data_IF_218817878924
#
_entry.id   IF_218817878924
#
_cell.length_a   1.000
_cell.length_b   1.000
_cell.length_c   1.000
_cell.angle_alpha   90.00
_cell.angle_beta   90.00
_cell.angle_gamma   90.00
#
_symmetry.space_group_name_H-M   'P 1'
#
loop_
_entity.id
_entity.type
_entity.pdbx_description
1 polymer ?
#
# COMPACT_ATOMS: atom_id res chain seq x y z
N UNK A 1 3.94 14.50 3.25
CA UNK A 1 4.42 13.96 4.38
C UNK A 1 3.02 13.72 5.05
N UNK A 2 2.95 12.14 5.37
CA UNK A 2 1.57 11.30 5.37
C UNK A 2 0.92 11.84 6.98
N UNK A 3 -0.20 11.74 7.28
CA UNK A 3 -0.35 11.27 8.45
C UNK A 3 -0.66 10.26 9.03
N UNK A 4 0.44 9.60 9.26
CA UNK A 4 0.58 8.43 9.71
C UNK A 4 -0.63 7.91 11.23
N UNK A 5 -0.53 8.39 12.13
CA UNK A 5 -1.49 8.32 12.80
C UNK A 5 -3.06 7.91 12.26
N UNK A 6 -3.25 9.31 11.36
CA UNK A 6 -4.51 8.90 10.89
C UNK A 6 -4.85 7.81 9.77
N UNK A 7 -3.89 7.36 9.03
CA UNK A 7 -3.77 6.00 8.24
C UNK A 7 -3.58 4.65 8.97
N UNK A 8 -3.26 4.81 10.35
CA UNK A 8 -3.05 3.51 11.11
C UNK A 8 -4.49 2.84 11.95
N UNK A 9 -5.20 4.36 12.19
CA UNK A 9 -6.18 4.40 12.50
C UNK A 9 -7.56 2.81 11.80
N UNK A 10 -7.71 1.79 13.15
CA UNK A 10 -8.84 0.90 12.56
C UNK A 10 -10.02 1.91 11.39
N UNK A 11 -9.86 1.08 10.53
CA UNK A 11 -11.25 1.09 9.67
C UNK A 11 -12.71 1.38 10.19
N UNK A 12 -12.97 0.78 11.21
CA UNK A 12 -14.04 0.34 12.17
C UNK A 12 -13.45 -0.87 13.22
N UNK A 13 -14.51 -0.21 14.74
CA UNK A 13 -14.28 -1.45 15.28
C UNK A 13 -14.48 -2.80 15.37
N UNK A 14 -15.38 -3.32 14.57
CA UNK A 14 -15.66 -4.66 14.30
C UNK A 14 -14.83 -4.99 13.45
N UNK A 15 -14.28 -4.27 12.00
CA UNK A 15 -13.77 -4.69 11.08
C UNK A 15 -12.19 -3.89 11.14
N UNK A 16 -11.08 -3.41 11.92
CA UNK A 16 -10.16 -3.00 12.47
C UNK A 16 -9.08 -2.83 10.91
N UNK A 17 -8.82 -4.09 10.12
CA UNK A 17 -8.19 -4.09 9.09
C UNK A 17 -9.15 -3.97 7.96
N UNK A 18 -10.69 -3.47 7.92
CA UNK A 18 -11.32 -3.19 6.59
C UNK A 18 -11.50 -4.53 5.77
N UNK A 19 -11.69 -4.28 4.67
CA UNK A 19 -12.39 -5.31 3.52
C UNK A 19 -10.92 -5.89 3.05
N UNK A 20 -10.91 -7.29 2.43
CA UNK A 20 -10.05 -8.16 1.26
C UNK A 20 -9.61 -7.36 0.27
N UNK A 21 -8.95 -6.51 -0.87
CA UNK A 21 -9.03 -5.87 -2.15
C UNK A 21 -8.49 -6.79 -3.30
N UNK A 22 -8.60 -7.92 -3.03
CA UNK A 22 -8.58 -9.47 -4.26
C UNK A 22 -8.96 -8.24 -5.29
N UNK A 23 -10.38 -7.94 -5.57
CA UNK A 23 -10.84 -7.55 -6.47
C UNK A 23 -11.36 -6.14 -6.64
N UNK A 24 -11.09 -5.89 -5.99
CA UNK A 24 -11.12 -4.13 -5.50
C UNK A 24 -10.21 -3.14 -7.07
N UNK A 25 -11.46 -2.52 -7.98
CA UNK A 25 -11.05 -1.93 -9.01
C UNK A 25 -9.87 -0.94 -8.63
N UNK A 26 -10.04 0.00 -7.29
CA UNK A 26 -9.49 1.20 -7.16
C UNK A 26 -7.60 0.09 -6.51
N UNK A 27 -7.72 -0.69 -6.25
CA UNK A 27 -6.28 -1.54 -5.49
C UNK A 27 -5.63 -2.05 -7.51
N UNK A 28 -6.41 -2.18 -8.40
CA UNK A 28 -6.14 -2.99 -9.49
C UNK A 28 -5.42 -1.66 -10.27
N UNK A 29 -5.64 -0.93 -10.27
CA UNK A 29 -5.65 0.69 -11.00
C UNK A 29 -4.21 0.90 -10.02
N UNK A 30 -3.84 0.62 -8.96
CA UNK A 30 -3.18 1.09 -7.96
C UNK A 30 -1.55 -0.25 -8.28
N UNK A 31 -2.05 -1.30 -8.38
CA UNK A 31 -0.88 -2.00 -8.76
C UNK A 31 -0.38 -1.12 -10.57
N UNK A 32 -1.07 -1.45 -11.32
CA UNK A 32 -1.11 -0.81 -12.93
C UNK A 32 -0.38 0.42 -12.68
N UNK A 33 -0.59 1.89 -12.14
CA UNK A 33 0.59 2.86 -12.03
C UNK A 33 1.85 2.84 -11.20
N UNK A 34 1.55 1.24 -10.40
CA UNK A 34 3.30 1.80 -9.78
C UNK A 34 4.00 0.92 -10.57
N UNK A 35 3.93 0.03 -11.36
CA UNK A 35 4.60 -0.13 -12.51
C UNK A 35 5.38 0.84 -13.52
N UNK A 36 4.72 2.00 -13.65
CA UNK A 36 5.69 3.35 -14.19
C UNK A 36 5.66 2.16 -15.62
N UNK A 37 6.54 2.84 -16.33
CA UNK A 37 6.80 2.29 -17.70
C UNK A 37 8.21 1.51 -17.74
N UNK A 38 7.94 0.09 -18.82
CA UNK A 38 9.44 -0.34 -19.16
C UNK A 38 10.00 0.54 -19.98
N UNK A 39 10.97 -0.24 -20.07
CA UNK A 39 12.38 0.34 -20.97
C UNK A 39 11.76 -0.50 -22.23
N UNK A 40 11.58 0.84 -23.71
CA UNK A 40 10.87 0.01 -24.84
C UNK A 40 11.57 0.48 -26.15
N UNK A 41 11.31 -0.14 -27.04
CA UNK A 41 11.97 0.10 -28.38
C UNK A 41 11.31 0.80 -29.38
N UNK A 42 11.14 1.83 -29.99
CA UNK A 42 10.23 1.94 -30.96
C UNK A 42 11.50 2.86 -32.56
N UNK A 43 10.80 1.92 -33.39
CA UNK A 43 11.52 1.85 -34.39
C UNK A 43 13.19 1.83 -33.89
N UNK A 44 14.24 2.64 -34.00
CA UNK A 44 15.56 2.52 -33.91
C UNK A 44 15.71 3.00 -32.81
N UNK A 45 14.66 3.84 -31.89
CA UNK A 45 14.50 4.20 -30.79
C UNK A 45 14.76 3.31 -29.51
N UNK A 46 15.96 3.86 -28.86
CA UNK A 46 15.46 2.94 -27.39
C UNK A 46 14.77 4.00 -26.34
N UNK A 47 13.84 4.06 -26.12
CA UNK A 47 12.91 4.66 -24.85
C UNK A 47 13.40 4.27 -23.59
N UNK A 48 13.81 4.84 -22.54
CA UNK A 48 14.30 4.71 -21.15
C UNK A 48 13.00 4.13 -20.41
N UNK A 49 12.79 3.35 -19.40
CA UNK A 49 12.02 3.40 -18.57
C UNK A 49 11.52 4.63 -17.68
N UNK A 50 10.56 4.58 -17.66
CA UNK A 50 10.19 5.69 -16.75
C UNK A 50 9.23 5.06 -15.13
N UNK A 51 9.73 5.85 -14.04
CA UNK A 51 9.40 5.87 -13.27
C UNK A 51 7.56 6.14 -12.71
N UNK A 52 6.89 5.19 -11.74
CA UNK A 52 5.56 5.32 -11.35
C UNK A 52 5.68 7.09 -11.26
N UNK A 53 4.60 7.44 -11.72
CA UNK A 53 3.59 8.86 -10.89
C UNK A 53 3.93 8.33 -9.17
N UNK A 54 4.52 8.28 -8.44
CA UNK A 54 4.65 8.41 -7.37
C UNK A 54 3.91 9.50 -6.30
N UNK A 55 3.60 10.83 -6.65
CA UNK A 55 2.29 11.30 -5.82
C UNK A 55 1.32 10.63 -6.74
N UNK A 56 0.79 10.30 -7.38
CA UNK A 56 -0.37 9.45 -7.62
C UNK A 56 -0.58 8.26 -7.00
N UNK A 57 0.34 6.93 -6.97
CA UNK A 57 0.71 6.41 -6.26
C UNK A 57 0.45 6.44 -4.66
N UNK A 58 1.15 6.90 -3.93
CA UNK A 58 0.50 7.76 -3.02
C UNK A 58 -0.70 8.30 -2.39
N UNK A 59 -1.39 8.89 -3.20
CA UNK A 59 -2.47 9.11 -2.95
C UNK A 59 -3.65 7.97 -3.23
N UNK A 60 -3.18 7.14 -3.76
CA UNK A 60 -4.37 6.22 -4.07
C UNK A 60 -4.34 5.53 -3.06
N UNK A 61 -2.87 4.74 -2.87
CA UNK A 61 -2.84 4.07 -1.73
C UNK A 61 -3.25 4.44 -0.51
N UNK A 62 -3.31 5.89 0.04
CA UNK A 62 -3.30 6.53 0.96
C UNK A 62 -5.06 6.41 1.48
N UNK A 63 -5.47 6.48 -0.07
CA UNK A 63 -7.39 6.02 0.20
C UNK A 63 -7.78 4.84 0.51
N UNK A 64 -7.18 3.78 -0.42
CA UNK A 64 -7.26 2.38 0.02
C UNK A 64 -6.92 2.14 0.97
N UNK A 65 -5.70 2.38 2.00
CA UNK A 65 -4.99 2.28 3.22
C UNK A 65 -5.94 2.59 4.33
N UNK A 66 -7.22 3.46 3.73
CA UNK A 66 -8.03 4.32 4.87
C UNK A 66 -9.40 3.46 4.98
N UNK A 67 -9.16 2.23 4.07
CA UNK A 67 -10.39 1.37 3.51
C UNK A 67 -9.58 0.01 4.20
N UNK A 68 -8.47 -0.58 3.74
CA UNK A 68 -7.89 -1.39 4.12
C UNK A 68 -6.79 -1.69 4.17
N UNK A 69 -6.52 -2.38 5.48
CA UNK A 69 -5.38 -2.26 6.15
C UNK A 69 -4.42 -3.37 5.35
N UNK A 70 -4.16 -3.50 4.36
CA UNK A 70 -3.17 -4.28 3.00
C UNK A 70 -2.28 -4.03 3.08
N UNK A 71 -1.26 -5.39 3.12
CA UNK A 71 0.30 -5.13 3.38
C UNK A 71 0.68 -4.86 1.80
N UNK A 72 -0.35 -5.22 0.61
CA UNK A 72 0.63 -4.95 -0.18
C UNK A 72 0.66 -3.20 -0.81
N UNK A 73 -0.57 -2.63 -0.30
CA UNK A 73 -1.03 -1.63 -0.29
C UNK A 73 0.29 -0.54 0.60
N UNK A 74 0.59 -1.12 1.86
CA UNK A 74 1.16 -0.50 2.63
C UNK A 74 3.01 -0.31 2.18
N UNK A 75 3.15 -1.68 1.26
CA UNK A 75 4.29 -1.36 0.67
C UNK A 75 3.96 -0.87 -0.43
N UNK A 76 3.69 -0.44 -1.30
CA UNK A 76 3.16 0.68 -2.21
C UNK A 76 3.41 2.04 -1.67
N UNK A 77 2.59 2.24 -0.63
CA UNK A 77 3.04 3.20 0.37
C UNK A 77 4.60 4.03 0.64
N UNK A 78 5.09 2.61 1.32
CA UNK A 78 6.22 2.43 1.67
C UNK A 78 7.50 3.17 0.39
N UNK A 79 7.25 2.80 -0.73
CA UNK A 79 7.78 3.15 -2.12
C UNK A 79 7.51 4.48 -2.35
N UNK A 80 6.43 4.84 -2.31
CA UNK A 80 6.18 5.87 -2.94
C UNK A 80 6.54 7.08 -2.05
N UNK A 81 6.67 6.54 -0.31
CA UNK A 81 7.09 7.54 0.13
C UNK A 81 8.74 7.67 0.04
N UNK A 82 9.15 6.99 -0.11
CA UNK A 82 11.15 6.59 -0.29
C UNK A 82 11.06 7.22 -1.28
N UNK A 83 10.71 7.35 -2.52
CA UNK A 83 10.43 7.88 -3.46
C UNK A 83 10.30 9.39 -3.65
N UNK A 84 9.72 10.11 -2.65
CA UNK A 84 8.96 11.54 -2.83
C UNK A 84 9.84 12.33 -1.50
N UNK A 85 9.70 11.65 -0.35
CA UNK A 85 10.39 11.91 0.62
C UNK A 85 11.49 11.50 1.35
N UNK A 86 12.31 10.23 0.80
CA UNK A 86 13.52 9.89 1.00
C UNK A 86 13.63 9.20 2.37
N UNK A 87 14.75 9.10 3.12
CA UNK A 87 14.48 8.35 4.45
C UNK A 87 13.20 8.67 5.82
N UNK A 88 12.85 9.91 5.48
CA UNK A 88 12.27 9.96 6.36
C UNK A 88 10.81 9.69 6.05
N UNK A 89 10.67 9.41 4.62
CA UNK A 89 9.22 8.50 3.63
C UNK A 89 9.35 7.20 4.19
N UNK A 90 11.00 6.46 4.33
CA UNK A 90 11.11 5.11 4.73
C UNK A 90 10.54 5.12 6.34
N UNK A 91 10.82 6.14 7.06
CA UNK A 91 10.60 6.05 8.71
C UNK A 91 9.28 5.99 8.87
N UNK A 92 8.22 6.58 8.49
CA UNK A 92 6.68 6.47 8.24
C UNK A 92 6.49 5.38 7.13
N UNK A 93 6.81 4.82 6.12
CA UNK A 93 6.29 3.89 5.55
C UNK A 93 6.88 2.46 6.47
N UNK A 94 8.00 2.12 6.84
CA UNK A 94 8.28 1.38 7.82
C UNK A 94 6.87 1.20 9.03
N UNK A 95 6.63 2.38 9.78
CA UNK A 95 5.83 2.07 10.24
C UNK A 95 4.21 1.87 10.15
N UNK A 96 4.06 2.18 8.98
CA UNK A 96 2.40 1.80 8.14
C UNK A 96 2.46 0.25 7.66
N UNK A 97 3.88 -0.45 7.70
CA UNK A 97 3.76 -1.93 7.56
C UNK A 97 3.85 -2.60 8.47
N UNK A 98 4.28 -2.14 9.81
CA UNK A 98 4.83 -2.94 10.98
C UNK A 98 3.46 -3.16 12.05
N UNK A 99 2.62 -1.49 11.98
CA UNK A 99 1.95 -1.85 12.66
C UNK A 99 0.26 -2.78 12.08
N UNK A 100 0.22 -3.34 10.93
CA UNK A 100 -0.50 -3.69 10.50
C UNK A 100 -0.48 -5.35 11.10
N UNK A 101 0.53 -5.54 11.26
CA UNK A 101 0.87 -6.80 11.25
C UNK A 101 0.81 -7.27 12.84
N UNK A 102 1.03 -6.16 13.68
CA UNK A 102 1.03 -6.71 14.72
C UNK A 102 -0.31 -6.61 15.32
N UNK A 103 -1.28 -5.88 14.79
CA UNK A 103 -3.09 -6.16 14.93
C UNK A 103 -3.24 -7.96 14.64
N UNK A 104 -2.90 -8.11 13.32
CA UNK A 104 -3.39 -9.12 12.79
C UNK A 104 -3.06 -11.16 13.40
N UNK A 105 -1.93 -10.42 13.83
CA UNK A 105 -0.98 -11.56 14.70
C UNK A 105 -1.87 -11.94 15.67
N UNK A 106 -2.43 -10.61 16.32
CA UNK A 106 -3.16 -10.90 17.78
C UNK A 106 -4.96 -11.11 17.58
N UNK A 107 -5.50 -11.07 15.83
CA UNK A 107 -6.63 -11.69 16.05
C UNK A 107 -6.62 -13.46 15.53
N UNK A 108 -5.07 -13.63 15.11
CA UNK A 108 -4.75 -15.16 14.52
C UNK A 108 -4.98 -15.99 16.20
N UNK A 109 -4.47 -15.45 16.73
CA UNK A 109 -4.25 -16.26 18.36
C UNK A 109 -6.01 -16.33 18.92
N UNK A 110 -6.92 -15.54 18.09
CA UNK A 110 -8.60 -15.27 18.97
C UNK A 110 -9.23 -16.16 18.19
N UNK A 111 -8.80 -16.41 16.50
CA UNK A 111 -10.03 -16.97 15.93
C UNK A 111 -9.73 -18.73 16.28
N UNK A 112 -10.46 -19.49 16.99
CA UNK A 112 -10.52 -21.23 17.01
C UNK A 112 -10.62 -21.44 15.66
N UNK A 113 -9.79 -22.30 15.08
CA UNK A 113 -9.45 -23.07 13.81
C UNK A 113 -10.68 -23.71 13.75
N UNK A 114 -11.03 -23.83 12.97
CA UNK A 114 -12.27 -24.99 11.81
C UNK A 114 -12.60 -25.90 13.21
N UNK A 115 -14.39 -25.48 13.36
CA UNK A 115 -14.75 -26.29 14.05
C UNK A 115 -16.06 -26.58 12.98
N UNK A 116 -15.72 -27.06 11.75
CA UNK A 116 -16.64 -27.83 11.12
C UNK A 116 -15.95 -29.22 10.72
#
# INVERSE_FOLDING_TARGET
MLDVPVLLAAVSPDSPCGDDLEYDAAFLELERIAQGQPERQMGDAVLPAEPPEWPRVRALASELFGRSKDLRVANLLLQSNVALDGLDGLADGLLLVREPLSYTHLRAHERPEHRL
#
